data_IF_784199663854
#
_entry.id   IF_784199663854
#
_cell.length_a   1.000
_cell.length_b   1.000
_cell.length_c   1.000
_cell.angle_alpha   90.00
_cell.angle_beta   90.00
_cell.angle_gamma   90.00
#
_symmetry.space_group_name_H-M   'P 1'
#
loop_
_entity.id
_entity.type
_entity.pdbx_description
1 polymer ?
#
# COMPACT_ATOMS: atom_id res chain seq x y z
N UNK A 1 1.54 3.58 1.32
CA UNK A 1 1.22 4.65 0.44
C UNK A 1 1.43 5.85 0.56
N UNK A 2 1.12 6.68 1.28
CA UNK A 2 1.35 7.87 1.79
C UNK A 2 2.63 8.31 1.84
N UNK A 3 3.63 7.42 2.57
CA UNK A 3 5.43 8.01 2.81
C UNK A 3 5.97 7.29 1.68
N UNK A 4 5.53 6.88 0.45
CA UNK A 4 6.22 6.71 -0.66
C UNK A 4 5.99 7.86 -1.49
N UNK A 5 5.21 8.27 -1.21
CA UNK A 5 4.65 9.58 -2.32
C UNK A 5 5.82 10.90 -1.60
N UNK A 6 5.67 11.12 -0.56
CA UNK A 6 6.09 11.87 0.50
C UNK A 6 7.99 11.51 0.03
N UNK A 7 8.24 10.65 -0.03
CA UNK A 7 9.74 10.28 -0.56
C UNK A 7 9.96 10.90 -2.17
N UNK A 8 9.35 10.68 -2.55
CA UNK A 8 9.17 11.03 -4.12
C UNK A 8 8.87 12.51 -4.66
N UNK A 9 8.44 13.06 -3.75
CA UNK A 9 8.27 14.23 -3.52
C UNK A 9 9.53 15.43 -2.92
N UNK A 10 9.73 14.49 -1.74
CA UNK A 10 11.06 15.37 -1.25
C UNK A 10 12.15 15.88 -1.57
N UNK A 11 12.56 14.99 -2.71
CA UNK A 11 13.84 15.58 -3.47
C UNK A 11 13.08 16.80 -4.25
N UNK A 12 12.20 16.95 -4.93
CA UNK A 12 11.68 18.13 -6.15
C UNK A 12 10.88 19.25 -5.34
N UNK A 13 10.47 18.90 -3.72
CA UNK A 13 9.58 19.77 -3.25
C UNK A 13 10.43 20.74 -1.92
N UNK A 14 11.57 22.05 -2.60
CA UNK A 14 12.04 22.85 -1.00
C UNK A 14 11.19 23.28 0.20
N UNK A 15 10.08 23.45 -0.26
CA UNK A 15 9.10 23.75 0.46
C UNK A 15 8.65 23.13 1.68
N UNK A 16 8.77 22.15 1.49
CA UNK A 16 8.51 20.63 2.63
C UNK A 16 9.65 20.87 3.71
N UNK A 17 8.88 21.24 5.47
CA UNK A 17 9.26 21.95 6.11
C UNK A 17 10.15 20.61 6.88
N UNK A 18 9.16 18.95 6.83
CA UNK A 18 9.44 18.07 7.34
C UNK A 18 8.54 17.17 6.91
N UNK A 19 9.58 15.07 7.37
CA UNK A 19 8.34 14.41 6.52
C UNK A 19 8.21 13.29 7.71
N UNK A 20 7.20 12.54 8.00
CA UNK A 20 7.25 11.16 8.99
C UNK A 20 6.66 10.13 7.41
N UNK A 21 7.44 9.09 7.75
CA UNK A 21 7.51 8.19 7.03
C UNK A 21 7.49 6.34 7.40
N UNK A 22 6.11 6.61 7.57
CA UNK A 22 5.67 5.53 8.36
C UNK A 22 5.68 4.46 7.12
N UNK A 23 6.18 2.97 7.68
CA UNK A 23 6.24 1.84 6.67
C UNK A 23 6.18 2.20 5.74
N UNK A 24 7.06 3.06 4.69
CA UNK A 24 7.77 2.83 3.28
C UNK A 24 8.05 1.95 2.68
N UNK A 25 8.04 1.42 1.45
CA UNK A 25 8.79 0.50 0.71
C UNK A 25 9.75 1.16 -0.04
N UNK A 26 11.00 0.14 -0.38
CA UNK A 26 12.32 0.96 -0.96
C UNK A 26 11.94 1.41 -2.50
N UNK A 27 11.46 0.43 -3.16
CA UNK A 27 11.09 0.19 -4.53
C UNK A 27 9.84 -1.12 -4.63
N UNK A 28 9.14 -0.95 -5.73
CA UNK A 28 8.21 -1.70 -6.04
C UNK A 28 8.46 -3.50 -6.41
N UNK A 29 9.61 -3.83 -7.22
CA UNK A 29 10.07 -4.83 -7.36
C UNK A 29 10.05 -5.63 -5.79
N UNK A 30 11.39 -4.28 -5.57
CA UNK A 30 11.61 -5.74 -3.81
C UNK A 30 10.57 -5.95 -3.26
N UNK A 31 9.36 -4.87 -3.39
CA UNK A 31 7.79 -5.23 -2.46
C UNK A 31 7.26 -6.08 -3.12
N UNK A 32 7.03 -6.60 -4.52
CA UNK A 32 6.41 -7.97 -4.94
C UNK A 32 7.49 -9.13 -4.59
N UNK A 33 8.61 -9.32 -4.67
CA UNK A 33 9.08 -10.04 -4.53
C UNK A 33 9.08 -10.66 -2.91
N UNK A 34 9.31 -9.97 -1.38
CA UNK A 34 8.89 -9.66 -0.47
C UNK A 34 7.69 -10.45 -0.33
N UNK A 35 6.43 -10.17 -1.12
CA UNK A 35 5.01 -10.52 -0.84
C UNK A 35 5.01 -11.87 -1.60
N UNK A 36 5.56 -12.40 -2.85
CA UNK A 36 5.51 -13.52 -3.03
C UNK A 36 6.32 -14.79 -2.45
N UNK A 37 7.41 -14.15 -1.70
CA UNK A 37 8.01 -15.20 -1.21
C UNK A 37 7.10 -15.39 0.33
N UNK A 38 6.74 -14.62 1.10
CA UNK A 38 5.64 -14.60 1.93
C UNK A 38 4.27 -15.35 1.97
N UNK A 39 4.08 -15.52 0.54
CA UNK A 39 2.35 -16.59 0.55
C UNK A 39 3.12 -17.68 0.07
N UNK A 40 4.43 -18.06 0.38
CA UNK A 40 5.01 -19.51 0.48
C UNK A 40 5.20 -20.30 -0.49
N UNK A 41 4.88 -19.73 -1.79
CA UNK A 41 5.32 -20.22 -2.90
C UNK A 41 6.80 -20.26 -3.61
N UNK A 42 7.72 -20.88 -3.73
CA UNK A 42 8.84 -20.88 -4.35
C UNK A 42 8.69 -20.59 -5.69
N UNK A 43 8.20 -19.41 -5.90
CA UNK A 43 7.81 -18.92 -7.48
C UNK A 43 9.09 -18.85 -7.74
N UNK A 44 8.99 -19.80 -9.29
CA UNK A 44 10.32 -19.03 -10.00
C UNK A 44 10.65 -18.01 -10.83
N UNK A 45 11.56 -17.50 -10.95
CA UNK A 45 12.01 -16.21 -11.57
C UNK A 45 11.05 -15.37 -12.51
N UNK A 46 10.95 -16.68 -13.16
CA UNK A 46 9.92 -16.23 -14.26
C UNK A 46 8.67 -15.84 -13.73
N UNK A 47 8.23 -16.78 -13.62
CA UNK A 47 6.44 -16.25 -12.87
C UNK A 47 6.73 -15.35 -12.28
N UNK A 48 7.51 -15.05 -11.26
CA UNK A 48 7.64 -13.72 -10.85
C UNK A 48 7.20 -12.07 -11.72
N UNK A 49 8.55 -12.29 -12.58
CA UNK A 49 8.81 -11.76 -13.82
C UNK A 49 7.10 -11.39 -14.48
N UNK A 50 6.76 -12.51 -15.21
CA UNK A 50 5.57 -12.29 -15.53
C UNK A 50 4.34 -11.96 -15.08
N UNK A 51 3.63 -11.77 -13.89
CA UNK A 51 3.20 -11.08 -13.05
C UNK A 51 3.22 -9.56 -12.76
N UNK A 52 4.56 -9.61 -12.26
CA UNK A 52 5.00 -8.01 -12.20
C UNK A 52 5.16 -7.25 -13.66
N UNK A 53 4.97 -8.38 -14.67
CA UNK A 53 4.88 -7.33 -16.39
C UNK A 53 3.18 -7.31 -16.22
N UNK A 54 2.59 -8.16 -16.39
CA UNK A 54 0.72 -8.34 -16.11
C UNK A 54 0.51 -6.70 -15.41
N UNK A 55 1.39 -6.66 -13.75
CA UNK A 55 0.64 -5.59 -13.24
C UNK A 55 1.54 -4.11 -13.77
N UNK A 56 2.20 -4.02 -14.19
CA UNK A 56 2.89 -3.29 -14.70
C UNK A 56 1.96 -2.54 -16.41
N UNK A 57 1.74 -3.86 -16.87
CA UNK A 57 0.46 -3.45 -18.06
C UNK A 57 -1.22 -3.11 -17.67
N UNK A 58 -1.12 -3.27 -16.37
CA UNK A 58 -2.71 -3.10 -15.62
C UNK A 58 -2.60 -1.62 -15.75
N UNK A 59 -1.47 -1.49 -14.32
CA UNK A 59 -1.20 0.12 -14.11
C UNK A 59 -1.23 0.91 -15.48
N UNK A 60 -0.29 0.93 -16.64
CA UNK A 60 -0.12 1.95 -17.49
C UNK A 60 -1.02 2.23 -18.18
N UNK A 61 -1.92 1.00 -18.81
CA UNK A 61 -3.49 0.84 -19.29
C UNK A 61 -4.25 1.99 -18.60
N UNK A 62 -4.58 1.84 -16.78
CA UNK A 62 -5.36 2.24 -16.30
C UNK A 62 -5.11 3.52 -15.81
N UNK A 63 -3.55 4.08 -15.55
CA UNK A 63 -3.35 4.79 -14.55
C UNK A 63 -2.27 5.86 -15.31
N UNK A 64 -2.02 5.44 -16.57
CA UNK A 64 -0.88 6.44 -17.38
C UNK A 64 0.34 6.39 -16.90
N UNK A 65 1.08 5.96 -15.68
CA UNK A 65 2.67 5.24 -14.97
C UNK A 65 3.27 4.04 -15.22
N UNK A 66 4.36 4.12 -14.98
CA UNK A 66 4.73 3.17 -14.61
C UNK A 66 4.60 2.65 -13.83
N UNK A 67 4.40 1.74 -13.35
CA UNK A 67 4.83 1.15 -11.51
C UNK A 67 5.89 0.88 -11.31
N UNK A 68 6.80 0.74 -12.13
CA UNK A 68 8.00 0.31 -11.55
C UNK A 68 8.89 1.52 -10.94
N UNK A 69 8.38 2.99 -11.86
CA UNK A 69 8.97 4.23 -11.17
C UNK A 69 8.84 4.63 -10.27
N UNK A 70 8.33 3.96 -9.16
CA UNK A 70 7.58 4.00 -7.61
C UNK A 70 8.87 3.33 -6.80
N UNK A 71 10.32 4.28 -7.35
CA UNK A 71 11.39 3.69 -6.53
C UNK A 71 12.11 5.14 -5.49
N UNK A 72 11.26 5.12 -4.37
CA UNK A 72 12.08 5.75 -3.15
C UNK A 72 13.63 6.13 -3.18
N UNK A 73 14.21 4.59 -3.21
CA UNK A 73 15.45 4.46 -3.03
C UNK A 73 16.22 5.53 -3.92
N UNK A 74 16.15 5.42 -4.82
CA UNK A 74 16.82 6.24 -5.88
C UNK A 74 17.01 8.05 -5.86
N UNK A 75 15.92 8.30 -5.28
CA UNK A 75 15.55 9.72 -4.41
C UNK A 75 15.95 10.08 -3.84
N UNK A 76 16.31 9.15 -2.26
CA UNK A 76 16.62 9.61 -0.92
C UNK A 76 17.69 10.08 -0.33
N UNK A 77 18.66 9.81 -1.22
CA UNK A 77 20.21 10.02 -1.55
C UNK A 77 20.03 11.86 -1.53
N UNK A 78 19.32 12.34 -2.43
CA UNK A 78 19.07 13.82 -3.03
C UNK A 78 17.79 14.77 -1.80
N UNK A 79 17.22 13.88 -0.99
CA UNK A 79 16.22 14.77 0.07
C UNK A 79 17.15 15.13 1.26
N UNK A 80 16.66 16.20 1.11
CA UNK A 80 17.25 16.85 2.83
C UNK A 80 16.51 17.39 4.16
N UNK A 81 15.23 16.97 3.90
CA UNK A 81 14.49 17.66 4.51
C UNK A 81 14.27 17.02 6.01
N UNK A 82 14.14 17.29 7.30
CA UNK A 82 14.10 16.74 8.17
C UNK A 82 12.69 15.33 8.15
N UNK A 83 13.13 14.58 8.90
CA UNK A 83 12.69 13.04 8.35
C UNK A 83 12.68 12.47 9.62
N UNK A 84 11.22 11.26 9.82
CA UNK A 84 11.29 10.67 11.35
C UNK A 84 10.65 9.56 10.63
N UNK A 85 11.37 8.36 10.46
CA UNK A 85 11.11 7.20 9.70
C UNK A 85 10.62 6.29 11.04
N UNK A 86 9.74 5.59 10.56
CA UNK A 86 8.98 4.67 11.60
C UNK A 86 8.45 3.58 10.93
N UNK A 87 8.31 2.08 11.85
CA UNK A 87 8.20 0.76 10.75
C UNK A 87 7.41 -0.17 12.15
N UNK A 88 6.71 -1.03 11.85
CA UNK A 88 6.64 -2.14 12.76
C UNK A 88 7.48 -3.01 12.70
N UNK A 89 7.68 -3.50 13.71
CA UNK A 89 8.93 -4.72 13.64
C UNK A 89 8.38 -5.88 12.85
N UNK A 90 7.02 -6.18 13.37
CA UNK A 90 6.63 -7.62 12.53
C UNK A 90 5.43 -7.17 11.36
N UNK A 91 5.93 -6.18 10.78
CA UNK A 91 5.28 -6.28 9.23
C UNK A 91 5.74 -7.19 8.50
N UNK A 92 4.92 -7.65 7.92
CA UNK A 92 5.33 -8.53 6.74
C UNK A 92 4.77 -8.41 5.65
N UNK A 93 3.76 -7.40 5.59
CA UNK A 93 3.47 -7.09 4.26
C UNK A 93 3.97 -5.67 3.54
N UNK A 94 5.11 -5.34 4.41
CA UNK A 94 6.37 -4.08 4.35
C UNK A 94 7.37 -4.37 5.27
N UNK A 95 7.83 -5.76 4.55
CA UNK A 95 9.09 -5.99 5.27
C UNK A 95 10.04 -4.45 5.80
N UNK A 96 10.22 -4.40 7.04
CA UNK A 96 11.27 -3.47 7.97
C UNK A 96 12.58 -2.93 7.27
N UNK A 97 13.18 -3.59 6.57
CA UNK A 97 14.44 -4.02 5.77
C UNK A 97 14.09 -2.69 4.97
N UNK A 98 12.93 -2.34 4.35
CA UNK A 98 12.68 -1.19 3.64
C UNK A 98 13.26 -0.32 3.79
N UNK A 99 12.29 -0.10 4.92
CA UNK A 99 12.40 1.70 5.79
C UNK A 99 14.22 1.50 6.32
N UNK A 100 14.54 0.32 6.77
CA UNK A 100 16.14 0.30 6.99
C UNK A 100 17.12 0.87 6.21
N UNK A 101 16.75 0.16 4.94
CA UNK A 101 17.46 0.76 3.43
C UNK A 101 17.03 1.85 3.06
N UNK A 102 16.35 2.66 3.34
CA UNK A 102 15.90 3.98 2.52
C UNK A 102 16.45 5.18 3.98
N UNK A 103 16.54 4.55 5.33
CA UNK A 103 16.59 5.36 6.57
C UNK A 103 18.26 5.40 6.02
N UNK A 104 19.18 4.33 5.98
CA UNK A 104 20.64 4.52 5.58
C UNK A 104 20.88 5.43 4.62
N UNK A 105 19.94 5.10 3.51
CA UNK A 105 20.42 5.99 2.01
C UNK A 105 19.89 6.96 2.15
N UNK A 106 19.37 7.77 3.13
CA UNK A 106 18.87 9.37 3.58
C UNK A 106 20.04 10.27 3.47
N UNK A 107 19.68 11.15 2.83
CA UNK A 107 20.54 12.15 2.71
C UNK A 107 20.82 13.63 3.81
N UNK A 108 19.32 13.54 3.98
CA UNK A 108 18.82 14.74 5.45
C UNK A 108 19.27 14.41 7.08
N UNK A 109 18.60 15.30 7.66
CA UNK A 109 18.53 14.67 8.92
C UNK A 109 17.33 13.44 9.11
N UNK A 110 17.55 12.52 9.81
CA UNK A 110 17.00 11.44 10.37
C UNK A 110 16.88 11.33 11.08
N UNK A 111 16.14 10.47 11.45
CA UNK A 111 15.35 9.54 13.20
C UNK A 111 14.42 8.72 12.61
N UNK A 112 14.67 7.76 13.33
CA UNK A 112 14.15 5.90 12.95
C UNK A 112 13.69 5.46 14.34
N UNK A 113 12.64 5.43 14.34
CA UNK A 113 11.61 4.66 15.62
C UNK A 113 10.76 3.40 14.72
N UNK A 114 11.75 2.24 15.17
CA UNK A 114 10.73 0.82 15.53
C UNK A 114 9.73 0.35 16.49
N UNK A 115 8.62 0.23 16.21
CA UNK A 115 7.70 -0.48 17.30
C UNK A 115 7.21 -1.64 17.20
N UNK A 116 6.18 -2.83 18.32
CA UNK A 116 6.31 -3.87 17.80
C UNK A 116 4.52 -3.55 16.89
N UNK A 117 4.18 -4.49 16.75
CA UNK A 117 2.81 -4.81 15.66
C UNK A 117 3.22 -4.98 14.56
N UNK A 118 2.44 -5.10 13.33
CA UNK A 118 2.47 -5.82 12.15
C UNK A 118 2.02 -4.20 11.21
N UNK A 119 1.60 -4.25 9.89
CA UNK A 119 1.67 -3.22 9.02
C UNK A 119 0.26 -2.47 9.61
N UNK A 120 -0.71 -2.99 9.96
CA UNK A 120 -2.21 -2.33 10.16
C UNK A 120 -2.10 -2.34 11.55
N UNK A 121 -1.47 -2.43 12.25
CA UNK A 121 -1.42 -2.42 14.49
C UNK A 121 -1.74 -1.01 14.30
N UNK A 122 -2.20 -0.44 15.31
CA UNK A 122 -2.47 0.90 15.39
C UNK A 122 -1.02 1.10 15.97
N UNK A 123 -0.78 2.41 15.70
CA UNK A 123 0.81 3.16 16.58
C UNK A 123 0.70 3.21 17.87
N UNK A 124 1.36 2.75 18.82
CA UNK A 124 1.74 3.25 20.18
C UNK A 124 1.41 5.03 20.41
N UNK A 125 0.71 4.96 21.55
CA UNK A 125 0.66 6.35 21.65
C UNK A 125 1.99 7.37 22.15
N UNK A 126 3.03 6.67 22.77
CA UNK A 126 4.53 7.49 22.80
C UNK A 126 4.87 7.47 21.07
N UNK A 127 4.37 6.85 20.47
CA UNK A 127 5.59 7.32 18.93
C UNK A 127 4.23 8.26 18.58
N UNK A 128 3.11 8.25 18.79
CA UNK A 128 2.19 9.37 18.33
C UNK A 128 2.73 10.64 18.76
N UNK A 129 3.25 10.43 20.25
CA UNK A 129 3.83 11.87 20.83
C UNK A 129 5.11 11.91 20.14
N UNK A 130 6.16 10.94 20.20
CA UNK A 130 7.47 11.36 19.16
C UNK A 130 6.77 12.65 17.38
N UNK A 131 5.64 11.60 17.42
CA UNK A 131 5.85 12.80 15.85
C UNK A 131 5.37 14.16 16.04
N UNK A 132 4.75 14.44 17.11
CA UNK A 132 4.03 16.05 17.43
C UNK A 132 5.54 16.29 17.64
N UNK A 133 5.98 15.93 18.58
CA UNK A 133 7.29 16.44 18.98
C UNK A 133 7.88 16.75 17.59
N UNK A 134 8.57 15.83 16.98
CA UNK A 134 9.16 16.13 15.80
C UNK A 134 8.43 17.31 15.01
N UNK A 135 7.06 17.56 14.70
CA UNK A 135 6.62 18.57 13.71
C UNK A 135 6.83 20.02 14.81
N UNK A 136 6.56 20.16 16.00
CA UNK A 136 6.70 20.85 16.85
C UNK A 136 8.44 21.66 16.60
N UNK A 137 8.95 20.90 16.96
CA UNK A 137 10.45 21.46 16.27
C UNK A 137 10.74 21.69 15.20
N UNK A 138 10.31 20.89 14.10
CA UNK A 138 10.67 21.02 12.67
C UNK A 138 9.50 22.19 12.11
N UNK A 139 8.29 22.35 12.11
CA UNK A 139 7.32 23.54 12.22
C UNK A 139 7.90 25.00 12.90
N UNK A 140 8.59 25.04 13.96
CA UNK A 140 9.05 26.44 14.68
C UNK A 140 7.91 26.93 15.64
N UNK A 141 6.96 25.97 15.94
CA UNK A 141 5.58 25.94 16.70
C UNK A 141 6.30 27.09 17.99
N UNK A 142 5.49 28.19 17.98
CA UNK A 142 5.79 28.58 19.91
C UNK A 142 4.86 27.63 20.73
N UNK A 143 4.28 26.90 20.20
CA UNK A 143 3.52 25.67 21.33
C UNK A 143 4.45 25.06 21.85
N UNK A 144 4.25 24.82 23.37
CA UNK A 144 5.17 24.24 24.40
C UNK A 144 4.86 22.97 23.65
N UNK A 145 5.87 21.85 23.93
CA UNK A 145 5.61 20.11 23.72
C UNK A 145 4.65 20.05 24.99
N UNK A 146 4.70 20.22 25.78
CA UNK A 146 3.74 20.19 27.25
C UNK A 146 1.87 20.37 27.01
N UNK A 147 1.48 21.42 26.05
CA UNK A 147 0.70 21.66 25.17
C UNK A 147 -0.12 20.57 24.43
N UNK A 148 1.00 20.22 23.26
CA UNK A 148 0.77 19.10 22.61
C UNK A 148 0.50 17.62 22.86
N UNK A 149 1.24 17.61 24.50
CA UNK A 149 0.95 16.11 25.45
C UNK A 149 -0.54 16.25 26.22
N UNK A 150 -1.35 17.29 26.17
CA UNK A 150 -2.17 17.61 26.85
C UNK A 150 -3.52 17.51 25.91
N UNK A 151 -3.41 17.93 25.01
CA UNK A 151 -4.41 17.52 24.03
C UNK A 151 -4.52 15.91 23.66
N UNK A 152 -3.98 15.03 24.16
CA UNK A 152 -4.19 13.76 23.73
C UNK A 152 -5.11 12.97 25.46
N UNK A 153 -5.45 13.74 26.15
CA UNK A 153 -6.18 13.81 26.81
C UNK A 153 -8.01 14.00 26.79
N UNK A 154 -8.12 14.95 25.48
CA UNK A 154 -9.60 15.00 24.77
C UNK A 154 -9.94 14.08 23.74
N UNK A 155 -10.70 12.92 25.00
CA UNK A 155 -11.12 11.96 23.89
C UNK A 155 -11.98 12.30 22.68
N UNK A 156 -11.77 10.98 21.67
CA UNK A 156 -11.94 11.57 19.84
C UNK A 156 -13.26 12.02 20.41
N UNK A 157 -13.96 12.41 19.15
CA UNK A 157 -15.76 13.03 19.50
C UNK A 157 -15.99 11.44 19.43
N UNK A 158 -17.12 11.29 20.01
CA UNK A 158 -17.93 9.68 20.19
C UNK A 158 -18.49 9.84 19.00
N UNK A 159 -18.03 8.47 18.00
CA UNK A 159 -18.42 7.74 16.90
C UNK A 159 -20.25 7.83 17.49
N UNK A 160 -20.97 8.88 16.41
CA UNK A 160 -21.91 8.03 16.67
C UNK A 160 -22.57 6.85 15.98
N UNK A 161 -23.01 5.91 16.86
CA UNK A 161 -23.59 4.86 16.51
C UNK A 161 -24.72 5.03 15.61
N UNK A 162 -24.80 5.03 14.68
CA UNK A 162 -26.12 5.39 14.00
C UNK A 162 -27.07 3.99 14.15
N UNK A 163 -27.79 4.22 14.94
CA UNK A 163 -28.88 3.41 15.90
C UNK A 163 -29.83 3.33 14.51
N UNK A 164 -29.92 2.12 13.66
CA UNK A 164 -30.66 1.68 12.83
C UNK A 164 -32.36 1.32 13.38
N UNK A 165 -33.27 2.45 13.80
CA UNK A 165 -34.62 2.20 14.68
C UNK A 165 -35.74 1.80 13.19
N UNK A 166 -35.52 0.45 13.66
CA UNK A 166 -37.21 -0.26 12.87
C UNK A 166 -37.93 0.07 13.47
N UNK A 167 -39.02 0.96 12.64
CA UNK A 167 -40.16 1.40 13.22
C UNK A 167 -40.81 -0.03 12.98
N UNK A 168 -41.99 -0.81 14.02
CA UNK A 168 -43.00 -1.31 14.03
C UNK A 168 -44.18 -0.97 15.34
N UNK A 169 -45.15 -0.72 14.71
CA UNK A 169 -46.57 -0.60 15.56
C UNK A 169 -46.77 -1.14 16.82
N UNK A 170 -46.99 -0.60 17.82
CA UNK A 170 -48.36 -1.37 18.11
C UNK A 170 -48.72 -0.36 19.41
N UNK A 171 -50.55 -0.06 18.93
CA UNK A 171 -51.55 0.98 20.00
C UNK A 171 -51.60 0.19 21.32
N UNK A 172 -51.79 1.32 22.14
CA UNK A 172 -52.98 1.51 23.28
C UNK A 172 -52.76 2.58 24.31
N UNK A 173 -53.64 3.47 23.92
CA UNK A 173 -54.54 4.58 24.61
C UNK A 173 -53.67 4.78 26.17
N UNK A 174 -53.74 6.05 26.96
CA UNK A 174 -55.06 6.56 27.65
C UNK A 174 -54.78 7.71 27.95
N UNK A 175 -55.73 9.42 28.17
CA UNK A 175 -55.18 10.40 28.10
C UNK A 175 -54.87 11.14 29.12
N UNK A 176 -55.12 12.65 29.89
CA UNK A 176 -54.45 13.46 30.45
C UNK A 176 -54.41 14.10 32.10
N UNK A 177 -53.43 14.80 32.17
CA UNK A 177 -53.83 15.95 33.01
C UNK A 177 -52.62 16.64 33.44
N UNK A 178 -52.91 18.19 33.16
CA UNK A 178 -52.79 19.44 34.31
C UNK A 178 -51.05 19.59 34.45
N UNK A 179 -50.76 20.51 34.40
CA UNK A 179 -50.56 21.76 35.04
C UNK A 179 -49.90 22.97 34.33
N UNK A 180 -50.02 24.55 33.96
CA UNK A 180 -49.35 25.53 33.87
C UNK A 180 -49.06 26.23 34.76
N UNK A 181 -47.71 26.90 34.62
CA UNK A 181 -46.79 28.57 34.94
C UNK A 181 -45.66 28.64 34.18
N UNK A 182 -45.29 29.24 33.26
CA UNK A 182 -45.64 30.60 33.38
C UNK A 182 -44.00 31.44 34.22
N UNK A 183 -43.57 32.42 33.11
CA UNK A 183 -43.10 33.33 32.92
C UNK A 183 -41.38 34.03 32.53
N UNK A 184 -41.23 34.87 31.83
CA UNK A 184 -40.35 36.10 31.35
C UNK A 184 -39.18 35.84 30.78
N UNK A 185 -39.42 36.20 29.18
CA UNK A 185 -38.60 37.40 28.83
C UNK A 185 -38.49 38.92 29.08
N UNK A 186 -37.24 39.29 28.93
CA UNK A 186 -36.98 39.97 27.20
C UNK A 186 -35.62 40.47 27.56
N UNK A 187 -34.36 41.19 26.71
CA UNK A 187 -34.14 41.43 25.18
C UNK A 187 -32.32 41.52 24.63
N UNK A 188 -32.17 40.55 23.65
CA UNK A 188 -31.62 41.36 22.75
C UNK A 188 -29.93 41.87 22.80
N UNK A 189 -28.52 41.11 22.03
CA UNK A 189 -28.15 42.23 21.07
C UNK A 189 -27.37 41.02 20.44
N UNK A 190 -27.27 40.74 18.78
CA UNK A 190 -27.21 41.72 18.11
C UNK A 190 -25.57 41.88 17.88
N UNK A 191 -25.25 40.41 16.85
CA UNK A 191 -23.76 41.24 16.13
C UNK A 191 -23.76 39.49 15.32
N UNK A 192 -23.14 40.41 14.18
CA UNK A 192 -23.19 39.89 12.57
C UNK A 192 -21.88 39.18 12.97
N UNK A 193 -22.03 37.57 12.00
CA UNK A 193 -21.27 37.17 10.87
C UNK A 193 -21.41 36.14 10.15
N UNK A 194 -22.32 36.22 8.91
CA UNK A 194 -22.76 35.69 7.88
C UNK A 194 -20.91 35.58 7.59
N UNK A 195 -19.86 34.37 6.85
CA UNK A 195 -20.66 33.63 5.97
C UNK A 195 -19.53 33.15 5.04
N UNK A 196 -18.91 32.64 5.21
CA UNK A 196 -18.38 31.61 3.99
C UNK A 196 -17.97 30.28 4.66
N UNK A 197 -18.83 29.84 4.70
CA UNK A 197 -19.30 27.75 4.43
C UNK A 197 -18.84 27.51 3.09
N UNK A 198 -17.91 26.99 2.93
CA UNK A 198 -17.11 26.38 2.01
C UNK A 198 -17.39 24.65 1.74
N UNK A 199 -17.87 24.43 0.78
CA UNK A 199 -18.32 23.25 0.82
C UNK A 199 -17.20 22.44 1.02
N UNK A 200 -16.94 21.01 1.51
CA UNK A 200 -15.46 20.51 1.42
C UNK A 200 -16.42 19.23 0.41
N UNK A 201 -14.90 19.12 -0.39
CA UNK A 201 -15.09 18.25 -1.28
C UNK A 201 -15.85 17.05 -1.18
N UNK A 202 -16.34 15.79 -1.56
CA UNK A 202 -16.78 14.72 -1.78
C UNK A 202 -15.75 14.00 -1.43
N UNK A 203 -15.77 13.24 -0.17
CA UNK A 203 -14.91 12.31 0.47
C UNK A 203 -15.60 10.92 -0.45
N UNK A 204 -15.21 10.39 -1.50
CA UNK A 204 -14.86 9.29 -2.53
C UNK A 204 -14.40 8.53 -1.03
N UNK A 205 -15.10 7.07 -0.04
CA UNK A 205 -14.60 6.18 0.24
C UNK A 205 -13.85 5.22 -0.72
N UNK A 206 -12.62 5.14 -0.87
CA UNK A 206 -11.56 3.78 -1.69
C UNK A 206 -11.91 3.13 -0.55
N UNK A 207 -12.93 2.26 -0.32
CA UNK A 207 -12.56 1.31 0.40
C UNK A 207 -11.43 0.19 0.07
N UNK A 208 -10.27 0.33 -0.03
CA UNK A 208 -9.23 -0.79 -0.40
C UNK A 208 -9.77 -1.89 -0.11
N UNK A 209 -10.55 -2.44 -0.80
CA UNK A 209 -10.62 -4.36 -0.64
C UNK A 209 -9.78 -4.97 -1.48
N UNK A 210 -8.64 -5.32 -0.33
CA UNK A 210 -7.66 -6.33 -0.58
C UNK A 210 -7.97 -7.65 -1.18
N UNK A 211 -9.13 -8.00 -1.10
CA UNK A 211 -9.63 -9.57 -1.39
C UNK A 211 -9.83 -9.23 -3.05
N UNK A 212 -10.69 -7.86 -3.74
CA UNK A 212 -10.65 -7.64 -4.92
C UNK A 212 -9.36 -7.32 -5.61
N UNK A 213 -8.25 -6.75 -4.94
CA UNK A 213 -7.19 -6.59 -5.70
C UNK A 213 -6.35 -8.23 -6.41
N UNK A 214 -6.21 -9.24 -5.50
CA UNK A 214 -6.17 -10.51 -6.19
C UNK A 214 -7.04 -10.49 -6.87
N UNK A 215 -8.28 -10.79 -6.88
CA UNK A 215 -9.19 -11.02 -7.43
C UNK A 215 -9.26 -10.57 -9.11
N UNK A 216 -9.51 -9.09 -9.30
CA UNK A 216 -8.73 -8.55 -10.54
C UNK A 216 -7.54 -8.35 -11.07
N UNK A 217 -6.65 -9.13 -10.19
CA UNK A 217 -5.07 -9.44 -10.78
C UNK A 217 -5.25 -11.02 -11.81
N UNK A 218 -6.18 -11.54 -11.29
CA UNK A 218 -6.61 -12.77 -12.61
C UNK A 218 -7.59 -12.55 -13.32
N UNK A 219 -7.33 -11.56 -14.37
CA UNK A 219 -8.21 -11.37 -15.25
C UNK A 219 -7.05 -12.35 -16.66
N UNK A 220 -6.68 -13.48 -16.74
CA UNK A 220 -6.68 -14.31 -17.82
C UNK A 220 -7.68 -15.37 -17.74
N UNK A 221 -8.78 -15.42 -19.03
CA UNK A 221 -9.45 -16.75 -18.76
C UNK A 221 -8.07 -17.88 -18.57
N UNK A 222 -8.66 -18.83 -17.80
CA UNK A 222 -8.07 -20.14 -17.64
C UNK A 222 -8.21 -21.17 -19.52
N UNK A 223 -8.35 -20.50 -20.54
CA UNK A 223 -7.53 -20.89 -21.55
C UNK A 223 -7.01 -20.78 -22.24
N UNK A 224 -5.78 -19.87 -21.79
CA UNK A 224 -4.48 -19.81 -22.54
C UNK A 224 -3.32 -20.12 -21.74
N UNK A 225 -3.51 -20.55 -20.65
CA UNK A 225 -2.40 -21.43 -19.92
C UNK A 225 -2.59 -22.85 -20.14
N UNK A 226 -3.37 -23.58 -20.45
CA UNK A 226 -3.28 -24.83 -21.30
C UNK A 226 -2.80 -25.02 -22.68
N UNK A 227 -3.35 -23.97 -23.47
CA UNK A 227 -2.53 -23.32 -24.67
C UNK A 227 -1.20 -22.77 -25.08
N UNK A 228 -0.06 -22.28 -23.67
CA UNK A 228 1.21 -22.45 -23.48
C UNK A 228 2.36 -23.22 -22.83
N UNK A 229 0.54 -24.11 -22.23
CA UNK A 229 1.87 -25.55 -21.75
C UNK A 229 1.60 -26.54 -22.66
N UNK A 230 0.19 -26.58 -23.42
CA UNK A 230 0.54 -27.89 -24.25
C UNK A 230 1.93 -27.34 -25.89
N UNK A 231 1.93 -26.12 -25.85
CA UNK A 231 2.87 -25.56 -26.88
C UNK A 231 4.12 -26.14 -26.02
N UNK A 232 4.34 -25.69 -25.31
CA UNK A 232 5.73 -25.98 -24.54
C UNK A 232 6.12 -27.52 -24.39
N UNK A 233 5.35 -28.29 -23.70
CA UNK A 233 4.86 -29.82 -24.11
C UNK A 233 5.53 -30.55 -25.13
N UNK A 234 4.47 -29.97 -26.40
CA UNK A 234 5.10 -30.04 -27.56
C UNK A 234 6.37 -29.96 -28.42
N UNK A 235 7.15 -28.71 -27.69
CA UNK A 235 8.46 -28.71 -28.54
C UNK A 235 9.47 -29.12 -27.62
N UNK A 236 8.90 -29.67 -26.01
CA UNK A 236 10.12 -30.40 -25.56
C UNK A 236 10.35 -31.47 -26.10
N UNK A 237 8.55 -31.91 -26.52
CA UNK A 237 8.49 -33.53 -27.62
C UNK A 237 9.59 -33.59 -28.84
N UNK A 238 9.37 -32.66 -29.32
CA UNK A 238 9.88 -32.09 -30.54
C UNK A 238 11.60 -32.36 -30.67
N UNK A 239 11.96 -31.73 -29.79
CA UNK A 239 13.05 -31.36 -29.31
C UNK A 239 14.11 -32.70 -29.05
N UNK A 240 13.32 -33.72 -28.41
CA UNK A 240 13.29 -34.92 -27.43
C UNK A 240 13.45 -36.05 -28.75
N UNK A 241 12.70 -36.02 -29.79
CA UNK A 241 12.56 -36.67 -31.49
C UNK A 241 13.62 -36.57 -31.80
N UNK A 242 14.19 -35.50 -32.25
CA UNK A 242 15.08 -35.05 -32.78
C UNK A 242 16.36 -35.38 -32.40
N UNK A 243 16.85 -35.38 -31.05
CA UNK A 243 18.19 -35.13 -30.41
C UNK A 243 17.76 -37.21 -30.79
N UNK A 244 16.96 -37.79 -30.18
CA UNK A 244 16.97 -39.44 -30.10
C UNK A 244 17.12 -39.51 -32.36
N UNK A 245 16.79 -39.09 -32.95
CA UNK A 245 17.11 -39.44 -34.67
C UNK A 245 18.50 -38.98 -35.03
N UNK A 246 18.76 -38.18 -34.36
CA UNK A 246 20.21 -37.86 -34.50
C UNK A 246 21.34 -38.72 -33.85
N UNK A 247 20.91 -39.43 -32.70
CA UNK A 247 21.92 -40.65 -32.24
C UNK A 247 21.51 -41.96 -32.77
N UNK A 248 20.47 -42.02 -33.12
CA UNK A 248 20.13 -43.65 -34.37
C UNK A 248 21.13 -43.32 -35.27
N UNK A 249 21.15 -41.86 -36.30
CA UNK A 249 22.12 -41.70 -37.62
C UNK A 249 23.64 -41.93 -37.32
N UNK A 250 24.02 -42.04 -35.95
CA UNK A 250 25.67 -42.11 -35.64
C UNK A 250 25.92 -43.39 -35.54
N UNK A 251 25.17 -44.58 -34.50
CA UNK A 251 25.55 -45.47 -34.91
C UNK A 251 25.77 -46.79 -36.09
N UNK A 252 24.91 -46.41 -36.97
CA UNK A 252 25.03 -47.42 -38.42
C UNK A 252 26.69 -47.74 -39.02
N UNK A 253 26.99 -48.97 -38.68
CA UNK A 253 28.63 -49.10 -39.39
C UNK A 253 28.02 -49.10 -40.67
N UNK A 254 29.74 -49.26 -41.25
CA UNK A 254 29.57 -48.33 -42.30
C UNK A 254 29.40 -49.86 -43.48
N UNK A 255 28.57 -49.50 -44.41
CA UNK A 255 28.59 -50.82 -45.50
C UNK A 255 29.42 -51.58 -46.49
N UNK A 256 29.78 -52.17 -45.96
CA UNK A 256 31.44 -52.60 -47.04
C UNK A 256 30.45 -53.07 -48.25
N UNK A 257 31.45 -52.28 -49.12
CA UNK A 257 30.66 -52.44 -50.71
C UNK A 257 32.23 -53.64 -51.00
N UNK A 258 31.90 -54.83 -50.80
CA UNK A 258 32.49 -56.20 -51.89
C UNK A 258 32.61 -55.72 -52.89
N UNK A 259 33.69 -55.53 -53.75
CA UNK A 259 34.29 -55.59 -55.21
C UNK A 259 34.87 -56.86 -55.01
N UNK A 260 34.04 -57.56 -55.38
CA UNK A 260 35.13 -58.83 -56.07
C UNK A 260 34.73 -59.14 -57.50
N UNK A 261 35.74 -59.30 -58.83
CA UNK A 261 36.25 -59.38 -59.72
C UNK A 261 35.70 -60.75 -60.06
N UNK A 262 35.18 -61.24 -61.22
CA UNK A 262 35.39 -61.93 -62.51
C UNK A 262 34.14 -61.53 -63.63
#
# INVERSE_FOLDING_TARGET
>A
MGAVTALLHGDRDPSIAGMVIDSAFQDMRTLATDLAQQLGFRIPGLMLSAVLAMLRLSVKSRAHFDIFDLEPIAHVDQTYIPALFTAARGDTFINPRNTDALFEKYAGDKNLVKVGGNHNTTRPKFLMHSIAIFFVNTLGCETTVDAVLDLNDLSPPAEQEDATEDQNDSRTSTDPSDSAEANNSPPRAGDLSNGLSMPSPPREHIQFDSDRLIEAAVPFSCFEEDRMVEEALEQSMKESLVDDKERRNEDMPPIRKEKSAL
#
